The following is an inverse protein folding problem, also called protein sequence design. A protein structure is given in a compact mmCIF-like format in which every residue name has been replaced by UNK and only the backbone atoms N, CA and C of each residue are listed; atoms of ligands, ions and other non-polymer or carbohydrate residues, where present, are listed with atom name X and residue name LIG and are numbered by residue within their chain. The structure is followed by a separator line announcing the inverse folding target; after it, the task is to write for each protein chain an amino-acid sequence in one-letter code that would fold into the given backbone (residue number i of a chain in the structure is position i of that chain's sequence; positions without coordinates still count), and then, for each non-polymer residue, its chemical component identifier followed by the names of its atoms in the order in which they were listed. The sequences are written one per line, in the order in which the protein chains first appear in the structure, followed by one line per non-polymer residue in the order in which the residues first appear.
data_IF_180832391511
#
_entry.id   IF_180832391511
#
_cell.length_a   1.000
_cell.length_b   1.000
_cell.length_c   1.000
_cell.angle_alpha   90.00
_cell.angle_beta   90.00
_cell.angle_gamma   90.00
#
_symmetry.space_group_name_H-M   'P 1'
#
loop_
_entity.id
_entity.type
_entity.pdbx_description
1 polymer ?
#
# COMPACT_ATOMS: atom_id res chain seq x y z
N UNK A 1 28.90 32.05 -3.13
CA UNK A 1 28.02 31.40 -3.85
C UNK A 1 28.42 29.59 -4.04
N UNK A 2 27.87 28.70 -3.17
CA UNK A 2 27.68 27.52 -3.37
C UNK A 2 27.24 27.03 -4.03
N UNK A 3 27.37 26.46 -5.12
CA UNK A 3 26.84 25.53 -6.25
C UNK A 3 26.37 23.86 -5.16
N UNK A 4 25.04 24.07 -5.06
CA UNK A 4 24.39 22.61 -4.65
C UNK A 4 24.08 21.68 -5.53
N UNK A 5 24.88 20.48 -5.95
CA UNK A 5 25.01 19.45 -6.41
C UNK A 5 23.74 18.98 -6.60
N UNK A 6 22.61 18.83 -7.78
CA UNK A 6 21.64 18.28 -8.40
C UNK A 6 22.27 16.87 -8.13
N UNK A 7 21.79 15.89 -6.86
CA UNK A 7 21.65 14.65 -6.91
C UNK A 7 20.70 14.33 -7.50
N UNK A 8 20.34 13.07 -8.20
CA UNK A 8 19.61 12.49 -9.39
C UNK A 8 18.78 11.99 -8.78
N UNK A 9 17.73 12.92 -9.26
CA UNK A 9 16.68 12.72 -8.54
C UNK A 9 15.42 11.47 -9.35
N UNK A 10 16.15 11.52 -10.93
CA UNK A 10 15.70 10.24 -11.86
C UNK A 10 16.42 9.35 -12.17
N UNK A 11 16.16 8.42 -12.79
CA UNK A 11 16.94 6.98 -13.58
C UNK A 11 16.49 7.14 -14.82
N UNK A 12 17.10 6.90 -15.52
CA UNK A 12 17.10 6.46 -17.15
C UNK A 12 16.85 5.03 -17.29
N UNK A 13 15.89 4.63 -18.21
CA UNK A 13 15.72 3.17 -18.74
C UNK A 13 14.92 3.36 -20.25
N UNK A 14 15.52 2.70 -21.27
CA UNK A 14 14.99 1.94 -22.15
C UNK A 14 13.41 1.29 -22.35
N UNK A 15 12.38 1.69 -22.63
CA UNK A 15 11.07 0.99 -22.16
C UNK A 15 10.55 0.90 -23.59
N UNK A 16 9.59 -0.09 -23.74
CA UNK A 16 8.85 0.20 -25.38
C UNK A 16 7.46 0.63 -24.61
N UNK A 17 7.74 1.59 -25.67
CA UNK A 17 6.72 2.37 -25.74
C UNK A 17 5.27 2.18 -26.32
N UNK A 18 3.88 2.34 -26.11
CA UNK A 18 2.82 2.00 -26.97
C UNK A 18 2.02 3.10 -27.49
N UNK A 19 1.93 3.37 -28.91
CA UNK A 19 0.65 4.31 -29.12
C UNK A 19 -0.34 4.45 -28.56
N UNK A 20 -0.58 5.90 -27.70
CA UNK A 20 -2.46 6.38 -27.05
C UNK A 20 -2.95 5.53 -27.79
N UNK A 21 -3.18 5.31 -29.38
CA UNK A 21 -4.34 5.43 -30.22
C UNK A 21 -4.37 3.58 -30.62
N UNK A 22 -3.30 3.16 -30.18
CA UNK A 22 -3.38 1.36 -30.18
C UNK A 22 -3.37 1.08 -31.47
N UNK A 23 -2.78 1.85 -32.39
CA UNK A 23 -2.89 1.66 -33.65
C UNK A 23 -1.26 1.60 -34.34
N UNK A 24 -0.20 2.29 -33.47
CA UNK A 24 1.34 2.39 -33.64
C UNK A 24 2.06 1.42 -33.27
N UNK A 25 2.97 0.73 -33.72
CA UNK A 25 3.48 -0.33 -33.13
C UNK A 25 4.52 0.07 -32.59
N UNK A 26 5.06 -0.68 -31.69
CA UNK A 26 5.68 -0.39 -30.12
C UNK A 26 7.27 0.28 -30.37
N UNK A 27 7.27 1.09 -29.83
CA UNK A 27 8.86 1.71 -30.38
C UNK A 27 9.73 1.98 -28.73
N UNK A 28 11.19 1.47 -28.77
CA UNK A 28 12.05 1.72 -27.38
C UNK A 28 12.26 3.04 -27.82
N UNK A 29 11.97 3.82 -26.49
CA UNK A 29 12.11 5.08 -25.89
C UNK A 29 12.92 5.18 -25.08
N UNK A 30 13.88 5.79 -24.77
CA UNK A 30 14.26 6.59 -23.13
C UNK A 30 13.30 7.23 -22.47
N UNK A 31 13.19 6.23 -21.62
CA UNK A 31 12.45 6.69 -20.29
C UNK A 31 13.01 7.37 -18.87
N UNK A 32 12.36 8.01 -18.11
CA UNK A 32 12.77 9.06 -17.15
C UNK A 32 11.96 8.40 -15.88
N UNK A 33 12.34 7.83 -14.70
CA UNK A 33 11.61 7.40 -13.44
C UNK A 33 11.90 8.46 -12.50
N UNK A 34 11.32 8.58 -11.65
CA UNK A 34 11.50 9.40 -10.14
C UNK A 34 11.99 8.33 -9.17
N UNK A 35 12.71 8.97 -8.77
CA UNK A 35 13.40 8.26 -7.49
C UNK A 35 13.13 8.77 -6.49
N UNK A 36 12.36 7.83 -5.54
CA UNK A 36 11.20 8.32 -4.33
C UNK A 36 12.24 8.70 -3.58
N UNK A 37 11.91 10.05 -2.69
CA UNK A 37 12.60 10.47 -1.17
C UNK A 37 12.06 9.58 -0.06
N UNK A 38 12.85 8.56 0.16
CA UNK A 38 12.26 7.77 1.51
C UNK A 38 13.06 8.42 2.70
N UNK A 39 12.06 8.50 3.71
CA UNK A 39 12.30 9.10 5.07
C UNK A 39 12.07 7.88 5.89
N UNK A 40 12.42 7.16 7.26
CA UNK A 40 12.62 6.37 8.03
C UNK A 40 11.75 6.70 8.63
N UNK A 41 10.32 5.79 9.42
CA UNK A 41 9.45 6.26 10.20
C UNK A 41 10.28 6.15 11.76
N UNK A 42 10.58 6.82 12.75
CA UNK A 42 10.73 6.21 14.23
C UNK A 42 10.07 5.86 15.09
N UNK A 43 8.19 5.18 14.28
CA UNK A 43 7.32 5.51 15.29
C UNK A 43 5.95 4.46 14.90
N UNK A 44 6.77 3.39 14.02
CA UNK A 44 4.95 3.15 13.56
C UNK A 44 4.72 1.39 13.54
N UNK A 45 5.79 0.47 13.74
CA UNK A 45 5.60 -0.72 14.28
C UNK A 45 6.57 -0.91 15.22
N UNK A 46 6.18 -0.64 17.06
CA UNK A 46 7.43 -0.67 17.52
C UNK A 46 8.49 -1.41 17.15
N UNK A 47 9.92 -0.96 16.96
CA UNK A 47 10.26 -1.68 15.91
C UNK A 47 10.98 -3.18 15.93
N UNK A 48 11.26 -3.20 17.74
CA UNK A 48 11.64 -4.73 17.85
C UNK A 48 10.32 -6.07 17.31
N UNK A 49 8.54 -5.13 17.59
CA UNK A 49 7.83 -6.43 17.18
C UNK A 49 8.21 -6.32 15.80
N UNK A 50 8.06 -6.07 14.28
CA UNK A 50 8.63 -6.28 13.26
C UNK A 50 9.98 -6.74 13.16
N UNK A 51 10.89 -6.32 13.92
CA UNK A 51 12.33 -7.49 13.95
C UNK A 51 11.48 -9.05 13.95
N UNK A 52 10.99 -8.84 15.56
CA UNK A 52 10.75 -10.06 15.73
C UNK A 52 9.97 -11.27 14.78
N UNK A 53 8.74 -10.56 14.12
CA UNK A 53 8.47 -11.20 13.14
C UNK A 53 8.87 -11.46 12.13
N UNK A 54 9.04 -10.71 11.96
CA UNK A 54 10.19 -10.78 10.53
C UNK A 54 11.11 -12.30 10.54
N UNK A 55 11.93 -12.28 11.99
CA UNK A 55 12.42 -13.24 12.23
C UNK A 55 11.68 -14.97 12.41
N UNK A 56 10.55 -14.78 12.63
CA UNK A 56 9.84 -15.74 12.19
C UNK A 56 8.96 -16.42 11.12
N UNK A 57 8.68 -15.07 10.47
CA UNK A 57 7.09 -15.19 9.26
C UNK A 57 8.46 -14.63 8.40
N UNK A 58 9.10 -14.31 7.70
CA UNK A 58 9.84 -13.83 6.50
C UNK A 58 9.75 -14.73 5.28
N UNK A 59 9.76 -15.62 5.50
CA UNK A 59 10.04 -16.93 4.17
C UNK A 59 8.14 -16.84 4.13
N UNK A 60 7.18 -16.64 5.23
CA UNK A 60 5.90 -16.70 4.87
C UNK A 60 5.55 -15.77 3.95
N UNK A 61 6.03 -14.42 4.04
CA UNK A 61 5.80 -12.86 3.68
C UNK A 61 6.47 -13.58 2.55
N UNK A 62 7.75 -13.69 1.75
CA UNK A 62 8.18 -13.88 0.91
C UNK A 62 7.21 -15.08 -0.16
N UNK A 63 6.66 -16.09 0.38
CA UNK A 63 6.01 -16.99 -0.58
C UNK A 63 4.79 -16.08 -0.98
N UNK A 64 4.45 -15.35 0.17
CA UNK A 64 2.91 -14.23 -0.22
C UNK A 64 3.24 -13.33 -0.80
N UNK A 65 4.32 -12.92 -1.35
CA UNK A 65 4.90 -11.86 -1.85
C UNK A 65 4.57 -10.83 -1.27
N UNK A 66 4.72 -10.01 0.06
CA UNK A 66 4.32 -8.99 0.90
C UNK A 66 5.53 -8.60 1.37
N UNK A 67 6.80 -9.16 1.11
CA UNK A 67 7.59 -8.71 1.86
C UNK A 67 8.10 -7.93 1.51
N UNK A 68 8.63 -7.37 0.66
CA UNK A 68 8.83 -5.70 0.07
C UNK A 68 7.37 -4.91 0.77
N UNK A 69 6.41 -5.45 0.56
CA UNK A 69 5.44 -4.40 0.59
C UNK A 69 5.51 -3.73 2.55
N UNK A 70 5.91 -4.75 3.24
CA UNK A 70 6.04 -5.02 4.81
C UNK A 70 7.34 -4.44 4.82
N UNK A 71 8.18 -4.53 4.65
CA UNK A 71 9.25 -3.71 4.51
C UNK A 71 9.34 -2.30 3.76
N UNK A 72 8.62 -1.75 3.05
CA UNK A 72 8.41 -0.44 3.06
C UNK A 72 7.16 0.37 4.02
N UNK A 73 6.25 -0.22 4.59
CA UNK A 73 5.69 -0.18 5.18
C UNK A 73 6.40 1.16 6.22
N UNK A 74 7.62 0.55 6.11
CA UNK A 74 8.39 1.12 7.94
C UNK A 74 9.18 2.85 7.23
N UNK A 75 8.98 2.60 6.00
CA UNK A 75 9.52 4.39 5.73
C UNK A 75 8.36 4.94 5.12
N UNK A 76 8.15 6.55 5.45
CA UNK A 76 7.27 7.65 5.08
C UNK A 76 7.43 8.09 4.12
N UNK A 77 6.64 8.05 3.10
CA UNK A 77 6.57 9.07 1.75
C UNK A 77 5.29 10.45 2.55
N UNK A 78 6.09 11.21 2.61
CA UNK A 78 5.65 12.48 2.83
C UNK A 78 4.54 12.98 1.46
N UNK A 79 3.10 12.59 2.01
CA UNK A 79 2.24 13.35 1.06
C UNK A 79 2.60 15.34 0.98
N UNK A 80 3.08 15.55 -0.20
CA UNK A 80 2.89 16.77 -0.47
C UNK A 80 1.62 17.01 -1.11
N UNK A 81 0.82 17.80 -0.41
CA UNK A 81 -0.92 18.03 -1.15
C UNK A 81 -1.04 18.78 -1.98
N UNK A 82 0.01 20.18 -2.34
CA UNK A 82 0.19 20.96 -3.46
C UNK A 82 0.76 20.38 -5.02
N UNK A 83 1.68 19.56 -4.39
CA UNK A 83 2.04 17.94 -5.47
C UNK A 83 1.21 17.37 -6.09
N UNK A 84 0.10 17.01 -5.51
CA UNK A 84 -0.50 16.03 -5.74
C UNK A 84 -1.67 17.15 -6.80
N UNK A 85 -1.55 18.01 -6.23
CA UNK A 85 -2.52 18.83 -6.91
C UNK A 85 -2.23 19.09 -7.90
N UNK A 86 -1.18 20.00 -8.35
CA UNK A 86 -0.54 20.55 -8.95
C UNK A 86 0.01 19.18 -10.61
N UNK A 87 -0.01 17.82 -10.04
CA UNK A 87 0.07 16.47 -11.02
C UNK A 87 -1.22 16.33 -11.62
N UNK A 88 -2.58 16.30 -10.60
CA UNK A 88 -3.75 16.01 -10.98
C UNK A 88 -4.48 17.33 -12.09
N UNK A 89 -3.62 18.13 -11.92
CA UNK A 89 -4.34 19.25 -13.37
C UNK A 89 -3.38 18.77 -14.85
N UNK A 90 -2.26 17.93 -14.28
CA UNK A 90 -2.03 17.80 -15.92
C UNK A 90 -2.53 16.45 -16.23
N UNK A 91 -3.70 15.38 -15.94
CA UNK A 91 -3.97 14.89 -16.21
C UNK A 91 -5.59 14.16 -17.29
N UNK A 92 -4.97 13.91 -18.08
CA UNK A 92 -6.12 14.10 -19.29
C UNK A 92 -7.06 12.77 -19.18
N UNK A 93 -8.03 13.06 -19.40
CA UNK A 93 -8.66 11.52 -18.98
C UNK A 93 -9.23 10.62 -20.42
N UNK A 94 -8.65 10.97 -21.82
CA UNK A 94 -8.41 10.44 -22.96
C UNK A 94 -7.10 9.78 -22.91
N UNK A 95 -5.99 10.14 -22.64
CA UNK A 95 -4.71 8.82 -22.95
C UNK A 95 -4.55 8.20 -21.35
N UNK A 96 -5.37 8.47 -20.49
CA UNK A 96 -5.11 8.00 -19.31
C UNK A 96 -3.89 8.39 -18.85
N UNK A 97 -3.17 9.40 -19.16
CA UNK A 97 -1.90 9.61 -18.55
C UNK A 97 -1.63 11.32 -18.40
N UNK A 98 -0.88 12.20 -17.48
CA UNK A 98 -0.46 13.19 -17.07
C UNK A 98 0.49 14.21 -18.30
N UNK A 99 -0.15 15.38 -18.68
CA UNK A 99 0.31 15.69 -19.93
C UNK A 99 1.14 16.90 -19.11
N UNK A 100 2.47 16.90 -19.69
CA UNK A 100 3.71 18.05 -19.42
C UNK A 100 3.81 18.83 -20.75
N UNK A 101 4.17 19.99 -20.23
CA UNK A 101 5.27 21.00 -21.67
C UNK A 101 5.79 20.13 -22.57
N UNK A 102 6.58 19.35 -22.04
CA UNK A 102 8.31 18.60 -22.28
C UNK A 102 7.84 17.00 -22.77
N UNK A 103 6.59 16.48 -22.10
CA UNK A 103 6.53 15.05 -22.23
C UNK A 103 4.73 14.20 -21.99
N UNK A 104 4.28 13.47 -21.83
CA UNK A 104 3.12 12.78 -20.93
C UNK A 104 4.31 11.56 -20.31
N UNK A 105 3.41 11.57 -19.28
CA UNK A 105 3.52 10.44 -18.37
C UNK A 105 2.77 9.56 -17.72
N UNK A 106 2.52 8.25 -17.65
CA UNK A 106 1.63 7.38 -17.48
C UNK A 106 1.61 6.77 -15.85
N UNK A 107 0.30 6.14 -15.42
CA UNK A 107 1.12 5.59 -13.99
C UNK A 107 1.01 4.11 -14.63
N UNK A 108 1.68 3.13 -14.39
CA UNK A 108 1.69 1.52 -14.84
C UNK A 108 2.00 1.23 -13.89
N UNK A 109 1.50 -0.13 -13.77
CA UNK A 109 1.56 -1.47 -12.66
C UNK A 109 2.96 -1.93 -11.93
N UNK A 110 4.28 -0.91 -12.78
CA UNK A 110 5.15 -1.39 -12.03
C UNK A 110 5.25 -0.21 -11.40
N UNK A 111 4.79 1.02 -11.77
CA UNK A 111 4.61 2.10 -10.69
C UNK A 111 4.08 1.79 -9.17
N UNK A 112 2.87 0.83 -9.74
CA UNK A 112 2.31 0.46 -8.25
C UNK A 112 2.89 -0.94 -7.60
N UNK A 113 3.79 -1.33 -8.40
CA UNK A 113 4.53 -2.56 -7.71
C UNK A 113 5.77 -1.84 -6.59
N UNK A 114 6.17 -0.64 -6.96
CA UNK A 114 7.10 0.19 -6.04
C UNK A 114 6.84 -0.27 -4.86
N UNK A 115 5.56 -0.02 -4.15
CA UNK A 115 4.92 -0.14 -3.21
C UNK A 115 5.29 -1.28 -2.66
N UNK A 116 5.82 -2.23 -3.33
CA UNK A 116 6.15 -4.12 -2.62
C UNK A 116 4.52 -5.27 -2.38
N UNK A 117 3.71 -4.22 -3.01
CA UNK A 117 2.54 -5.03 -2.76
C UNK A 117 2.33 -5.91 -4.46
N UNK A 118 2.12 -7.30 -4.21
CA UNK A 118 1.97 -8.50 -5.42
C UNK A 118 0.34 -7.94 -5.93
N UNK A 119 0.97 -7.79 -7.24
CA UNK A 119 -0.30 -7.24 -8.32
C UNK A 119 -0.84 -9.12 -8.77
N UNK A 120 -0.25 -10.18 -8.69
CA UNK A 120 -0.43 -11.23 -8.93
C UNK A 120 -1.05 -11.92 -8.23
N UNK A 121 -2.03 -12.68 -7.88
CA UNK A 121 -2.39 -13.47 -6.50
C UNK A 121 -4.19 -13.97 -6.87
N UNK A 122 -4.46 -14.23 -5.64
CA UNK A 122 -6.20 -15.08 -5.69
C UNK A 122 -6.57 -13.54 -5.24
N UNK A 123 -7.90 -13.28 -5.58
CA UNK A 123 -8.84 -11.73 -5.66
C UNK A 123 -8.92 -11.40 -4.28
N UNK A 124 -8.97 -10.36 -3.94
CA UNK A 124 -8.96 -9.40 -2.75
C UNK A 124 -9.80 -10.06 -1.77
N UNK A 125 -11.13 -10.25 -2.38
CA UNK A 125 -12.18 -10.59 -1.82
C UNK A 125 -12.21 -12.48 -1.29
N UNK A 126 -11.22 -12.83 -0.68
CA UNK A 126 -11.52 -14.65 -0.42
C UNK A 126 -12.12 -14.60 0.75
N UNK A 127 -13.25 -15.36 0.68
CA UNK A 127 -14.17 -16.07 1.69
C UNK A 127 -13.20 -16.95 2.86
N UNK A 128 -13.53 -16.94 4.31
CA UNK A 128 -12.80 -18.20 4.55
C UNK A 128 -13.47 -19.28 4.68
N UNK A 129 -13.13 -20.30 3.97
CA UNK A 129 -13.63 -21.43 2.93
C UNK A 129 -13.61 -22.50 4.17
N UNK A 130 -12.52 -22.50 5.15
CA UNK A 130 -12.26 -23.88 5.91
C UNK A 130 -12.92 -23.44 7.43
N UNK A 131 -12.84 -24.37 8.44
CA UNK A 131 -13.15 -24.04 9.83
C UNK A 131 -12.27 -23.72 10.24
N UNK A 132 -11.23 -23.79 9.80
CA UNK A 132 -9.92 -23.44 10.79
C UNK A 132 -9.55 -21.83 10.36
N UNK A 133 -10.05 -21.53 9.01
CA UNK A 133 -10.17 -20.23 8.99
C UNK A 133 -11.42 -19.15 9.80
N UNK A 134 -11.89 -20.10 9.88
CA UNK A 134 -13.46 -19.16 10.30
C UNK A 134 -13.18 -18.99 12.12
N UNK A 135 -12.50 -20.18 12.55
CA UNK A 135 -12.28 -20.32 14.36
C UNK A 135 -11.13 -18.68 14.32
N UNK A 136 -10.13 -19.02 13.32
CA UNK A 136 -8.81 -17.98 13.55
C UNK A 136 -9.83 -16.53 12.93
N UNK A 137 -10.67 -16.38 12.27
CA UNK A 137 -11.40 -14.52 11.87
C UNK A 137 -11.85 -14.59 13.34
N UNK A 138 -12.83 -15.85 13.79
CA UNK A 138 -13.28 -15.20 15.00
C UNK A 138 -12.96 -14.71 16.29
N UNK A 139 -11.31 -15.47 16.38
CA UNK A 139 -10.64 -15.23 17.73
C UNK A 139 -10.24 -13.46 17.10
N UNK A 140 -9.62 -13.39 15.87
CA UNK A 140 -9.41 -11.88 15.72
C UNK A 140 -10.25 -11.31 15.93
N UNK A 141 -11.56 -11.50 15.79
CA UNK A 141 -12.72 -10.36 16.33
C UNK A 141 -13.26 -10.24 17.34
N UNK A 142 -12.59 -11.44 18.45
CA UNK A 142 -12.91 -11.01 19.80
C UNK A 142 -11.65 -10.30 20.31
N UNK A 143 -10.56 -10.61 19.57
CA UNK A 143 -9.57 -9.69 20.52
C UNK A 143 -9.62 -7.64 20.01
N UNK A 144 -10.36 -7.60 19.17
CA UNK A 144 -10.88 -6.53 18.83
C UNK A 144 -12.00 -6.30 19.13
N UNK A 145 -12.81 -6.70 19.75
CA UNK A 145 -13.87 -6.58 20.37
C UNK A 145 -13.42 -5.97 21.94
N UNK A 146 -12.93 -7.38 22.92
CA UNK A 146 -11.96 -6.95 24.04
C UNK A 146 -11.37 -5.40 24.04
N UNK A 147 -10.60 -5.61 23.16
CA UNK A 147 -9.69 -3.92 22.60
C UNK A 147 -10.16 -2.72 22.65
N UNK A 148 -11.96 -3.01 22.16
CA UNK A 148 -12.93 -1.76 21.97
C UNK A 148 -13.44 -1.26 23.55
N UNK A 149 -13.67 -2.64 24.39
CA UNK A 149 -13.86 -2.30 25.58
C UNK A 149 -12.61 -2.12 26.88
N UNK A 150 -11.73 -1.81 26.42
CA UNK A 150 -10.52 -1.39 27.12
C UNK A 150 -10.13 0.37 27.00
N UNK A 151 -10.55 0.11 25.83
CA UNK A 151 -9.92 1.65 25.33
C UNK A 151 -11.24 2.68 25.20
N UNK A 152 -11.12 3.75 26.07
CA UNK A 152 -12.05 5.02 25.99
C UNK A 152 -11.06 5.63 25.20
N UNK A 153 -11.19 5.67 23.75
CA UNK A 153 -9.92 6.99 23.04
C UNK A 153 -8.52 7.09 23.10
N UNK A 154 -7.83 7.08 21.28
CA UNK A 154 -6.39 7.31 21.31
C UNK A 154 -5.52 6.45 21.61
N UNK A 155 -5.48 5.62 22.42
CA UNK A 155 -4.85 4.50 22.73
C UNK A 155 -4.69 3.07 21.90
N UNK A 156 -5.66 2.80 20.91
CA UNK A 156 -5.83 2.04 20.14
C UNK A 156 -4.69 0.91 19.86
N UNK A 157 -3.87 1.79 18.94
CA UNK A 157 -2.64 1.14 17.94
C UNK A 157 -1.49 0.45 19.01
N UNK A 158 -1.12 1.21 19.87
CA UNK A 158 -0.27 0.88 20.83
C UNK A 158 -0.51 0.03 21.96
N UNK A 159 -1.87 -0.12 22.49
CA UNK A 159 -2.47 -1.48 23.84
C UNK A 159 -2.75 -2.68 22.36
N UNK A 160 -2.77 -2.56 21.39
CA UNK A 160 -2.89 -3.53 20.18
C UNK A 160 -1.81 -3.95 19.70
N UNK A 161 -0.86 -3.32 19.69
CA UNK A 161 0.88 -3.80 19.71
C UNK A 161 1.27 -4.77 21.19
N UNK A 162 0.81 -4.00 22.44
CA UNK A 162 0.91 -4.86 23.45
C UNK A 162 0.46 -6.05 23.80
N UNK A 163 -1.25 -5.95 23.24
CA UNK A 163 -1.74 -7.12 23.62
C UNK A 163 -1.61 -8.70 23.09
N UNK A 164 -0.72 -8.21 20.91
CA UNK A 164 -0.66 -8.97 20.60
C UNK A 164 0.81 -9.54 20.68
N UNK A 165 1.74 -8.72 21.03
CA UNK A 165 2.86 -9.42 21.49
C UNK A 165 3.00 -10.43 22.59
N UNK A 166 1.47 -10.77 23.32
CA UNK A 166 1.77 -11.37 24.66
C UNK A 166 0.80 -12.65 24.37
N UNK A 167 -0.05 -12.83 22.88
CA UNK A 167 -0.61 -14.14 22.53
C UNK A 167 0.21 -15.51 22.58
N UNK A 168 -0.48 -16.27 21.75
CA UNK A 168 -0.20 -17.52 21.46
C UNK A 168 0.38 -17.21 19.73
N UNK A 169 1.49 -18.26 19.09
CA UNK A 169 2.30 -17.82 18.26
C UNK A 169 1.63 -17.92 16.95
N UNK A 170 0.59 -18.91 17.04
CA UNK A 170 -0.08 -18.83 15.64
C UNK A 170 -1.22 -17.93 14.99
N UNK A 171 -1.92 -17.17 16.22
CA UNK A 171 -2.71 -16.23 16.25
C UNK A 171 -1.97 -15.13 16.23
N UNK A 172 -0.82 -14.92 16.52
CA UNK A 172 0.39 -13.67 16.35
C UNK A 172 0.83 -13.77 15.01
N UNK A 173 0.71 -14.72 13.69
CA UNK A 173 1.03 -14.18 12.77
C UNK A 173 -0.61 -12.73 12.29
N UNK A 174 -1.44 -13.62 12.63
CA UNK A 174 -2.97 -13.23 11.87
C UNK A 174 -3.14 -11.64 12.43
N UNK A 175 -3.11 -11.35 13.40
CA UNK A 175 -3.34 -9.98 13.90
C UNK A 175 -2.34 -9.32 13.50
N UNK A 176 -1.05 -9.78 13.23
CA UNK A 176 -0.25 -8.77 12.51
C UNK A 176 -0.37 -8.00 10.80
N UNK A 177 -0.83 -9.36 10.53
CA UNK A 177 -0.94 -9.23 8.70
C UNK A 177 -2.53 -7.92 9.00
N UNK A 178 -3.74 -8.59 10.08
CA UNK A 178 -4.81 -7.78 10.19
C UNK A 178 -4.11 -5.59 10.39
N UNK A 179 -3.39 -5.73 11.48
CA UNK A 179 -3.11 -4.69 11.89
C UNK A 179 -2.26 -3.81 10.49
N UNK A 180 -0.91 -4.26 9.83
CA UNK A 180 -0.61 -3.79 8.89
C UNK A 180 -1.39 -3.47 7.70
N UNK A 181 -2.24 -4.15 7.35
CA UNK A 181 -3.47 -4.15 6.27
C UNK A 181 -4.56 -2.98 6.58
N UNK A 182 -4.77 -2.80 8.16
CA UNK A 182 -5.90 -1.69 8.22
C UNK A 182 -4.91 -0.28 8.49
N UNK A 183 -3.73 -0.54 8.20
CA UNK A 183 -2.72 0.97 8.57
C UNK A 183 -2.17 1.13 7.25
N UNK A 184 -1.33 0.12 6.34
CA UNK A 184 -1.21 0.31 5.35
C UNK A 184 -1.35 0.02 4.09
N UNK A 185 -2.46 -1.08 3.84
CA UNK A 185 -2.92 -1.60 2.72
C UNK A 185 -4.44 -1.04 2.85
N UNK A 186 -5.52 -0.85 3.64
CA UNK A 186 -6.60 -0.58 3.43
C UNK A 186 -6.97 0.64 4.54
N UNK A 187 -6.12 1.69 4.86
CA UNK A 187 -6.19 2.68 5.61
C UNK A 187 -7.54 3.22 5.73
N UNK A 188 -8.50 3.00 6.69
CA UNK A 188 -10.26 3.47 6.66
C UNK A 188 -9.60 4.76 8.01
N UNK A 189 -8.78 4.14 8.85
CA UNK A 189 -8.13 4.96 9.89
C UNK A 189 -7.05 4.18 10.68
N UNK A 190 -6.12 5.66 10.68
CA UNK A 190 -4.34 4.77 11.65
C UNK A 190 -4.61 4.19 13.23
N UNK A 191 -5.86 4.17 13.43
CA UNK A 191 -6.02 3.94 15.08
C UNK A 191 -6.92 2.51 14.97
N UNK A 192 -7.73 2.44 13.90
CA UNK A 192 -8.86 1.20 13.73
C UNK A 192 -8.29 -0.26 13.41
N UNK A 193 -8.49 -1.55 13.79
CA UNK A 193 -8.08 -2.45 12.88
C UNK A 193 -9.53 -2.77 12.62
N UNK A 194 -9.61 -2.66 11.26
CA UNK A 194 -11.07 -2.91 10.17
C UNK A 194 -11.41 -4.85 10.39
N UNK A 195 -12.25 -4.96 10.59
CA UNK A 195 -12.59 -6.46 10.39
C UNK A 195 -12.79 -7.07 9.17
N UNK A 196 -13.28 -6.11 8.23
CA UNK A 196 -13.08 -6.85 6.73
C UNK A 196 -11.86 -7.43 5.91
N UNK A 197 -10.95 -6.85 7.08
CA UNK A 197 -9.09 -7.06 6.49
C UNK A 197 -8.84 -8.60 7.29
N UNK A 198 -9.70 -9.30 8.01
CA UNK A 198 -9.66 -10.53 8.67
C UNK A 198 -9.44 -11.26 7.51
N UNK A 199 -10.40 -11.91 6.85
CA UNK A 199 -10.13 -13.14 6.02
C UNK A 199 -9.16 -12.75 5.25
N UNK A 200 -8.57 -11.86 4.90
CA UNK A 200 -7.47 -11.47 3.61
C UNK A 200 -6.09 -11.61 4.87
N UNK A 201 -5.89 -11.28 5.84
CA UNK A 201 -4.74 -11.40 7.21
C UNK A 201 -4.68 -12.74 7.32
N UNK A 202 -5.34 -14.04 7.49
CA UNK A 202 -5.74 -15.68 7.57
C UNK A 202 -5.05 -15.77 6.39
N UNK A 203 -5.72 -15.34 5.06
CA UNK A 203 -5.00 -16.17 3.77
C UNK A 203 -3.59 -15.96 3.71
N UNK A 204 -2.81 -14.24 4.10
CA UNK A 204 -1.72 -14.00 4.46
C UNK A 204 -0.75 -14.52 4.99
N UNK A 205 -1.55 -14.84 5.99
CA UNK A 205 -0.70 -16.00 7.28
C UNK A 205 -0.56 -17.37 7.05
N UNK A 206 -1.05 -17.62 5.73
CA UNK A 206 -1.16 -19.00 5.32
C UNK A 206 -0.64 -19.53 3.89
N UNK A 207 0.38 -18.54 3.63
CA UNK A 207 1.29 -18.33 2.32
C UNK A 207 0.40 -17.82 1.47
N UNK A 208 -0.92 -17.52 1.13
CA UNK A 208 -1.87 -17.25 -0.14
C UNK A 208 -1.01 -16.00 -0.45
N UNK A 209 -1.02 -16.47 -1.69
CA UNK A 209 -0.36 -14.93 -2.96
C UNK A 209 -1.90 -14.44 -2.84
N UNK A 210 -2.13 -12.69 -2.67
CA UNK A 210 -3.39 -12.23 -2.70
C UNK A 210 -2.75 -10.85 -3.83
N UNK A 211 -3.78 -10.37 -4.46
CA UNK A 211 -3.64 -9.41 -5.39
C UNK A 211 -3.80 -8.31 -4.39
N UNK A 212 -3.26 -7.47 -4.00
CA UNK A 212 -3.33 -6.02 -2.85
C UNK A 212 -2.97 -4.96 -3.79
N UNK A 213 -2.16 -4.91 -4.71
CA UNK A 213 -1.91 -3.68 -5.61
C UNK A 213 -3.57 -2.79 -5.57
N UNK A 214 -3.31 -1.77 -5.72
CA UNK A 214 -5.15 -1.18 -5.75
C UNK A 214 -4.96 -1.39 -7.30
N UNK A 215 -6.37 -1.25 -7.53
CA UNK A 215 -6.91 -1.24 -8.98
C UNK A 215 -6.58 -0.24 -9.95
N UNK A 216 -5.72 -0.08 -11.04
CA UNK A 216 -5.42 1.16 -11.85
C UNK A 216 -6.82 1.90 -11.90
N UNK A 217 -7.79 1.15 -12.23
CA UNK A 217 -9.15 1.60 -13.31
C UNK A 217 -9.74 2.82 -11.84
N UNK A 218 -9.70 2.04 -10.37
CA UNK A 218 -10.14 2.96 -9.70
C UNK A 218 -9.83 4.53 -8.55
N UNK A 219 -7.88 4.17 -9.46
CA UNK A 219 -7.13 5.18 -9.23
C UNK A 219 -7.14 5.75 -9.84
N UNK A 220 -7.72 5.81 -11.19
CA UNK A 220 -8.02 6.54 -12.37
C UNK A 220 -9.27 7.69 -12.19
N UNK A 221 -10.08 6.92 -11.95
CA UNK A 221 -11.44 7.44 -11.12
C UNK A 221 -11.20 8.33 -10.03
N UNK A 222 -10.78 7.82 -9.39
CA UNK A 222 -10.39 8.96 -8.05
C UNK A 222 -9.19 9.99 -8.44
N UNK A 223 -8.57 9.71 -9.34
CA UNK A 223 -7.75 11.15 -9.78
C UNK A 223 -8.88 12.39 -10.61
N UNK A 224 -9.99 11.90 -11.31
CA UNK A 224 -10.77 12.83 -12.26
C UNK A 224 -11.69 13.17 -10.68
N UNK A 225 -12.32 11.88 -9.87
CA UNK A 225 -13.19 13.02 -8.72
C UNK A 225 -12.63 14.05 -8.07
N UNK A 226 -11.27 13.99 -7.53
CA UNK A 226 -10.46 14.83 -7.16
C UNK A 226 -10.62 15.91 -7.84
N UNK A 227 -10.18 15.83 -9.47
CA UNK A 227 -10.48 17.13 -10.06
C UNK A 227 -11.31 18.34 -10.22
N UNK A 228 -12.48 16.95 -9.70
CA UNK A 228 -13.75 17.96 -10.33
C UNK A 228 -14.42 18.31 -8.76
N UNK A 229 -13.84 17.63 -7.71
CA UNK A 229 -13.77 18.32 -6.55
C UNK A 229 -13.41 19.81 -6.46
N UNK A 230 -12.18 19.81 -6.87
CA UNK A 230 -11.51 21.09 -6.62
C UNK A 230 -11.82 22.13 -7.23
N UNK A 231 -12.52 21.57 -8.72
CA UNK A 231 -13.22 22.81 -9.78
C UNK A 231 -14.18 23.43 -9.59
N UNK A 232 -15.17 22.49 -8.72
CA UNK A 232 -16.16 22.65 -7.71
C UNK A 232 -16.11 24.24 -6.68
N UNK A 233 -14.65 23.76 -5.76
CA UNK A 233 -14.12 24.78 -4.52
C UNK A 233 -13.91 25.77 -4.87
N UNK A 234 -13.31 26.16 -6.44
CA UNK A 234 -12.70 27.40 -6.59
C UNK A 234 -13.53 28.45 -7.66
N UNK A 235 -14.92 27.98 -7.69
CA UNK A 235 -15.90 28.33 -8.69
C UNK A 235 -16.99 29.60 -7.81
#
# INVERSE_FOLDING_TARGET
MENLSEAGSAVEREELMVSPSGDGEPTMRLAHFLRPTVTSIDEQIGENGLKKMASLHEPTWKKAGIHEAILNSTYEIRRNTDLVLGLAEKWCSETKGFIFSWSEATITLEDLMIHGYSVLGSPTFIASDTEESKKREEALNQARLELNRISTRKAEHCLWMKEFMNGGSDIKHGKFMALWLSRFVFPISYSIVTQSVFPIAIHLARETKIALAPDLSLLKEKIVALINFNRLTEG
#
